data_IF_084708727730
#
_entry.id   IF_084708727730
#
_cell.length_a   1.000
_cell.length_b   1.000
_cell.length_c   1.000
_cell.angle_alpha   90.00
_cell.angle_beta   90.00
_cell.angle_gamma   90.00
#
_symmetry.space_group_name_H-M   'P 1'
#
loop_
_entity.id
_entity.type
_entity.pdbx_description
1 polymer ?
#
# COMPACT_ATOMS: atom_id res chain seq x y z
N UNK A 1 20.51 -13.26 11.84
CA UNK A 1 19.12 -13.25 12.85
C UNK A 1 19.55 -11.66 13.54
N UNK A 2 20.67 -11.50 14.76
CA UNK A 2 20.93 -10.48 15.64
C UNK A 2 21.19 -9.03 14.88
N UNK A 3 21.58 -8.98 13.84
CA UNK A 3 21.34 -7.43 12.94
C UNK A 3 19.87 -7.35 12.46
N UNK A 4 19.22 -7.64 12.05
CA UNK A 4 18.04 -7.58 11.89
C UNK A 4 16.86 -7.26 13.42
N UNK A 5 17.08 -8.38 13.93
CA UNK A 5 16.54 -7.67 15.31
C UNK A 5 16.58 -6.55 15.73
N UNK A 6 17.42 -6.08 15.95
CA UNK A 6 18.41 -4.84 16.21
C UNK A 6 17.85 -3.71 15.80
N UNK A 7 17.97 -3.55 14.25
CA UNK A 7 17.24 -3.11 13.33
C UNK A 7 15.59 -3.05 13.89
N UNK A 8 15.26 -4.03 13.46
CA UNK A 8 13.59 -3.80 14.15
C UNK A 8 13.10 -3.46 15.41
N UNK A 9 13.67 -3.55 16.14
CA UNK A 9 13.42 -2.74 18.07
C UNK A 9 14.21 -1.59 17.56
N UNK A 10 15.01 -0.98 17.06
CA UNK A 10 15.60 0.44 17.05
C UNK A 10 14.24 0.93 16.36
N UNK A 11 13.95 0.49 15.03
CA UNK A 11 13.05 1.29 14.80
C UNK A 11 11.61 1.58 15.00
N UNK A 12 10.86 0.37 15.18
CA UNK A 12 10.36 0.48 16.27
C UNK A 12 9.42 1.32 17.66
N UNK A 13 10.87 1.28 18.20
CA UNK A 13 10.87 2.20 19.40
C UNK A 13 10.65 3.93 19.15
N UNK A 14 11.46 4.24 17.73
CA UNK A 14 11.78 5.56 17.10
C UNK A 14 10.08 5.67 16.63
N UNK A 15 9.68 4.85 15.99
CA UNK A 15 8.20 5.39 15.46
C UNK A 15 7.23 5.20 15.98
N UNK A 16 7.06 4.25 17.53
CA UNK A 16 6.44 4.40 18.40
C UNK A 16 6.11 5.54 19.74
N UNK A 17 7.55 6.33 19.42
CA UNK A 17 7.74 7.85 20.21
C UNK A 17 7.08 9.07 19.33
N UNK A 18 7.78 8.75 17.96
CA UNK A 18 7.38 10.16 17.27
C UNK A 18 7.26 9.65 16.28
N UNK A 19 6.38 8.64 15.19
CA UNK A 19 5.48 8.54 14.41
C UNK A 19 4.97 9.69 14.03
N UNK A 20 4.76 10.55 12.43
CA UNK A 20 3.56 11.47 12.40
C UNK A 20 2.77 10.39 11.67
N UNK A 21 1.25 11.39 12.06
CA UNK A 21 0.27 10.78 11.68
C UNK A 21 0.40 10.24 10.37
N UNK A 22 -0.60 8.99 10.04
CA UNK A 22 -0.40 8.18 8.76
C UNK A 22 -1.97 7.99 8.41
N UNK A 23 -2.29 8.82 7.01
CA UNK A 23 -3.46 8.21 6.32
C UNK A 23 -3.64 6.80 5.59
N UNK A 24 -4.16 6.22 5.94
CA UNK A 24 -4.46 4.53 5.90
C UNK A 24 -5.13 4.33 4.99
N UNK A 25 -6.56 5.23 4.55
CA UNK A 25 -7.69 5.15 3.94
C UNK A 25 -7.09 6.07 2.19
N UNK A 26 -6.26 6.61 2.57
CA UNK A 26 -6.05 7.61 1.65
C UNK A 26 -6.91 8.70 1.59
N UNK A 27 -7.58 9.02 1.98
CA UNK A 27 -9.04 9.58 2.48
C UNK A 27 -8.26 11.35 2.31
N UNK A 28 -7.52 11.33 3.16
CA UNK A 28 -6.63 12.70 3.70
C UNK A 28 -7.45 12.62 5.42
N UNK A 29 -7.18 11.93 6.00
CA UNK A 29 -7.82 11.52 7.65
C UNK A 29 -6.71 11.02 8.49
N UNK A 30 -5.65 11.11 8.65
CA UNK A 30 -4.03 10.74 9.25
C UNK A 30 -4.30 10.21 10.12
N UNK A 31 -4.34 8.94 10.88
CA UNK A 31 -4.60 8.25 12.36
C UNK A 31 -3.41 8.45 12.49
N UNK A 32 -3.27 9.61 14.07
CA UNK A 32 -2.27 9.25 14.97
C UNK A 32 -1.83 7.86 15.90
N UNK A 33 -0.56 7.45 15.66
CA UNK A 33 -0.64 6.01 16.55
C UNK A 33 0.40 6.24 17.60
N UNK A 34 1.58 8.13 17.64
CA UNK A 34 2.75 7.77 18.46
C UNK A 34 1.95 8.39 19.77
N UNK A 35 3.23 8.30 20.53
CA UNK A 35 3.40 9.20 21.82
C UNK A 35 3.21 10.64 21.46
N UNK A 36 4.29 11.27 21.02
CA UNK A 36 4.60 12.69 21.00
C UNK A 36 3.07 13.20 20.01
N UNK A 37 2.37 12.40 19.51
CA UNK A 37 0.94 13.02 18.52
C UNK A 37 -0.29 12.60 19.87
N UNK A 38 -0.28 11.79 20.81
CA UNK A 38 -1.57 12.24 21.84
C UNK A 38 -1.56 10.82 21.98
N UNK A 39 -0.89 10.03 21.78
CA UNK A 39 -1.11 8.45 21.87
C UNK A 39 -0.56 8.13 23.26
N UNK A 40 -1.22 7.37 24.28
CA UNK A 40 -0.39 6.53 25.53
C UNK A 40 -0.50 5.48 25.16
N UNK A 41 0.79 4.30 26.11
CA UNK A 41 1.46 3.39 26.16
C UNK A 41 -0.11 2.12 25.97
N UNK A 42 -1.34 2.54 25.97
CA UNK A 42 -2.35 1.19 25.67
C UNK A 42 -3.09 2.10 24.21
N UNK A 43 -3.11 2.84 23.69
CA UNK A 43 -3.49 3.28 22.57
C UNK A 43 -2.41 3.57 21.11
N UNK A 44 -1.46 4.03 21.40
CA UNK A 44 -0.12 3.93 20.84
C UNK A 44 0.32 2.17 20.21
N UNK A 45 -0.14 2.67 18.67
CA UNK A 45 0.77 1.58 17.47
C UNK A 45 1.19 2.20 16.26
N UNK A 46 1.76 1.34 15.94
CA UNK A 46 3.06 1.90 14.44
C UNK A 46 1.50 1.40 13.22
N UNK A 47 1.10 2.67 12.48
CA UNK A 47 0.02 2.63 11.95
C UNK A 47 0.66 1.93 10.24
N UNK A 48 -0.03 0.93 10.33
CA UNK A 48 0.66 -0.30 8.70
C UNK A 48 -0.04 1.36 7.77
N UNK A 49 1.00 1.32 6.39
CA UNK A 49 0.80 1.64 5.09
C UNK A 49 0.19 1.06 4.32
N UNK A 50 0.11 -0.36 4.79
CA UNK A 50 -0.58 -1.79 3.73
C UNK A 50 -2.17 -1.00 2.78
N UNK A 51 -3.03 -0.09 3.79
CA UNK A 51 -4.19 -0.37 3.20
C UNK A 51 -4.15 1.19 1.66
N UNK A 52 -3.59 1.89 2.00
CA UNK A 52 -2.75 2.81 0.36
C UNK A 52 -2.18 2.00 -0.26
N UNK A 53 -1.09 1.22 0.03
CA UNK A 53 -0.29 0.38 -0.76
C UNK A 53 -1.25 -0.52 -1.48
N UNK A 54 -2.44 -1.09 -1.41
CA UNK A 54 -3.09 -1.96 -1.14
C UNK A 54 -4.13 -1.72 -2.66
N UNK A 55 -4.61 -0.19 -2.29
CA UNK A 55 -5.62 0.33 -3.42
C UNK A 55 -4.80 0.58 -4.66
N UNK A 56 -3.47 1.27 -4.53
CA UNK A 56 -2.42 0.96 -5.63
C UNK A 56 -1.96 0.08 -6.30
N UNK A 57 -1.81 -1.09 -5.76
CA UNK A 57 -1.65 -2.46 -6.30
C UNK A 57 -2.93 -3.21 -7.05
N UNK A 58 -4.04 -2.82 -6.18
CA UNK A 58 -5.17 -3.42 -6.92
C UNK A 58 -5.83 -2.16 -8.26
N UNK A 59 -5.50 -1.21 -8.23
CA UNK A 59 -5.64 -0.52 -9.80
C UNK A 59 -4.78 -0.85 -10.35
N UNK A 60 -3.04 -1.03 -10.26
CA UNK A 60 -2.34 -1.39 -11.28
C UNK A 60 -2.64 -2.96 -12.11
N UNK A 61 -3.35 -4.00 -11.35
CA UNK A 61 -3.72 -5.11 -11.68
C UNK A 61 -4.87 -4.91 -12.00
N UNK A 62 -5.87 -4.43 -12.36
CA UNK A 62 -7.37 -3.69 -12.50
C UNK A 62 -6.64 -3.17 -14.17
N UNK A 63 -5.62 -2.62 -14.03
CA UNK A 63 -5.49 -1.51 -15.53
C UNK A 63 -4.18 -2.99 -16.54
N UNK A 64 -3.87 -3.61 -15.95
CA UNK A 64 -2.96 -4.91 -16.45
C UNK A 64 -3.63 -5.49 -17.65
N UNK A 65 -4.89 -6.17 -16.31
CA UNK A 65 -5.62 -6.96 -17.34
C UNK A 65 -6.73 -6.57 -17.90
N UNK A 66 -6.84 -5.32 -17.66
CA UNK A 66 -7.85 -4.48 -18.85
C UNK A 66 -6.82 -4.22 -20.19
N UNK A 67 -5.31 -3.97 -19.64
CA UNK A 67 -4.48 -3.81 -21.22
C UNK A 67 -4.29 -5.29 -21.49
N UNK A 68 -4.51 -6.29 -21.33
CA UNK A 68 -4.10 -7.78 -22.07
C UNK A 68 -5.58 -8.13 -22.58
N UNK A 69 -6.77 -7.52 -22.21
CA UNK A 69 -7.74 -8.41 -22.63
C UNK A 69 -8.47 -7.00 -23.69
N UNK A 70 -7.79 -5.86 -23.81
CA UNK A 70 -7.84 -5.25 -24.96
C UNK A 70 -6.76 -5.76 -25.91
N UNK A 71 -5.82 -6.04 -25.61
CA UNK A 71 -4.58 -7.18 -26.55
C UNK A 71 -5.42 -8.12 -27.56
N UNK A 72 -5.78 -8.91 -26.50
CA UNK A 72 -6.48 -9.45 -27.19
C UNK A 72 -7.49 -9.85 -28.03
N UNK A 73 -8.34 -8.67 -27.73
CA UNK A 73 -9.72 -8.01 -28.71
C UNK A 73 -9.32 -7.31 -29.75
N UNK A 74 -8.26 -7.19 -29.47
CA UNK A 74 -7.17 -6.67 -30.90
C UNK A 74 -6.82 -7.55 -31.80
N UNK A 75 -6.31 -8.50 -31.44
CA UNK A 75 -5.46 -9.59 -31.76
C UNK A 75 -6.56 -10.68 -32.94
N UNK A 76 -8.03 -10.65 -31.92
CA UNK A 76 -9.49 -11.14 -32.67
C UNK A 76 -9.91 -10.58 -34.05
N UNK A 77 -9.22 -9.07 -33.51
CA UNK A 77 -10.49 -8.11 -34.64
C UNK A 77 -9.47 -8.08 -35.72
N UNK A 78 -7.97 -8.57 -35.45
CA UNK A 78 -6.69 -8.77 -36.95
C UNK A 78 -7.07 -9.50 -37.50
N UNK A 79 -6.88 -10.85 -36.95
CA UNK A 79 -7.50 -12.28 -37.46
C UNK A 79 -8.82 -12.67 -38.36
N UNK A 80 -9.74 -11.81 -37.74
CA UNK A 80 -10.98 -11.65 -38.20
C UNK A 80 -11.44 -11.33 -39.55
N UNK A 81 -10.20 -10.30 -40.17
CA UNK A 81 -10.01 -8.94 -41.19
C UNK A 81 -8.85 -9.78 -42.03
N UNK A 82 -8.41 -10.58 -41.72
CA UNK A 82 -7.60 -11.65 -42.54
C UNK A 82 -8.22 -12.58 -43.59
N UNK A 83 -9.15 -12.85 -43.00
CA UNK A 83 -10.24 -14.08 -43.28
C UNK A 83 -11.48 -13.47 -44.25
N UNK A 84 -11.25 -12.24 -44.38
CA UNK A 84 -12.19 -11.88 -45.71
C UNK A 84 -12.01 -11.44 -46.83
#
# INVERSE_FOLDING_TARGET
>A
MIPTLLTATSVFIIAFIAAPPVDIDGIREPVSGSLLYGNNIISGAIIPTSAAFRSVRTVHEKISNLRELAGKSRLVVDHALQDS
#
